data_IF_676458059334
#
_entry.id   IF_676458059334
#
_cell.length_a   1.000
_cell.length_b   1.000
_cell.length_c   1.000
_cell.angle_alpha   90.00
_cell.angle_beta   90.00
_cell.angle_gamma   90.00
#
_symmetry.space_group_name_H-M   'P 1'
#
loop_
_entity.id
_entity.type
_entity.pdbx_description
1 polymer ?
#
# COMPACT_ATOMS: atom_id res chain seq x y z
N UNK A 1 -22.86 24.83 -11.35
CA UNK A 1 -21.39 24.57 -10.68
C UNK A 1 -21.66 24.17 -9.58
N UNK A 2 -21.48 22.55 -10.50
CA UNK A 2 -21.63 21.57 -9.52
C UNK A 2 -19.93 21.55 -8.79
N UNK A 3 -20.19 21.35 -7.23
CA UNK A 3 -19.20 20.91 -6.12
C UNK A 3 -18.95 19.37 -6.50
N UNK A 4 -18.11 18.80 -6.78
CA UNK A 4 -17.89 17.53 -7.07
C UNK A 4 -17.05 17.03 -5.93
N UNK A 5 -17.47 16.23 -4.88
CA UNK A 5 -17.16 15.79 -3.96
C UNK A 5 -16.16 14.85 -4.24
N UNK A 6 -15.47 14.22 -3.97
CA UNK A 6 -14.07 13.01 -3.81
C UNK A 6 -15.12 12.03 -3.67
N UNK A 7 -15.27 11.49 -4.61
CA UNK A 7 -15.90 9.87 -4.65
C UNK A 7 -14.18 9.15 -4.27
N UNK A 8 -14.50 8.76 -2.78
CA UNK A 8 -13.54 8.45 -1.88
C UNK A 8 -14.46 6.92 -1.93
N UNK A 9 -13.52 5.28 -2.99
CA UNK A 9 -13.35 4.10 -2.68
C UNK A 9 -13.76 3.64 -1.56
N UNK A 10 -14.74 2.67 -1.49
CA UNK A 10 -14.82 1.41 -0.06
C UNK A 10 -14.32 0.29 -0.57
N UNK A 11 -13.51 -0.37 0.15
CA UNK A 11 -13.01 -1.38 -0.63
C UNK A 11 -13.69 -2.69 0.90
N UNK A 12 -14.12 -4.06 0.49
CA UNK A 12 -14.37 -5.06 1.31
C UNK A 12 -13.81 -6.09 1.39
N UNK A 13 -12.82 -6.05 1.44
CA UNK A 13 -11.77 -6.60 1.63
C UNK A 13 -11.07 -7.84 0.49
N UNK A 14 -11.77 -7.73 -0.79
CA UNK A 14 -10.93 -8.63 -1.71
C UNK A 14 -11.01 -7.65 -3.30
N UNK A 15 -12.21 -6.47 -2.44
CA UNK A 15 -11.39 -5.16 -3.94
C UNK A 15 -10.39 -4.73 -3.80
N UNK A 16 -9.96 -4.06 -5.03
CA UNK A 16 -8.29 -3.47 -5.11
C UNK A 16 -8.46 -2.00 -6.34
N UNK A 17 -7.73 -0.95 -6.20
CA UNK A 17 -7.41 -0.23 -7.34
C UNK A 17 -6.02 -0.94 -7.49
N UNK A 18 -5.80 -0.83 -8.90
CA UNK A 18 -4.57 -1.52 -9.66
C UNK A 18 -3.98 0.14 -10.28
N UNK A 19 -2.82 0.36 -10.36
CA UNK A 19 -1.69 1.50 -10.83
C UNK A 19 -0.92 1.30 -11.30
N UNK A 20 -0.24 1.39 -12.40
CA UNK A 20 1.22 1.07 -12.92
C UNK A 20 2.42 1.55 -11.37
N UNK A 21 3.31 0.40 -11.69
CA UNK A 21 4.06 -0.20 -10.49
C UNK A 21 5.32 0.96 -10.51
N UNK A 22 5.40 0.97 -9.53
CA UNK A 22 6.27 2.57 -8.70
C UNK A 22 7.65 2.22 -9.49
N UNK A 23 8.23 1.49 -9.87
CA UNK A 23 9.58 0.92 -10.96
C UNK A 23 9.75 1.71 -11.68
N UNK A 24 8.95 2.28 -12.61
CA UNK A 24 9.26 3.29 -13.88
C UNK A 24 9.74 4.97 -13.17
N UNK A 25 9.13 4.82 -11.71
CA UNK A 25 9.44 6.07 -12.09
C UNK A 25 10.14 6.37 -10.19
N UNK A 26 10.60 5.44 -9.50
CA UNK A 26 11.00 5.77 -8.00
C UNK A 26 12.14 4.78 -7.69
N UNK A 27 13.04 4.52 -8.33
CA UNK A 27 14.13 3.85 -8.00
C UNK A 27 14.95 4.03 -7.03
N UNK A 28 14.66 5.35 -6.17
CA UNK A 28 15.79 5.69 -4.95
C UNK A 28 14.98 6.50 -3.81
N UNK A 29 13.84 6.81 -4.58
CA UNK A 29 13.18 7.79 -3.39
C UNK A 29 11.28 7.76 -3.63
N UNK A 30 10.94 7.32 -2.04
CA UNK A 30 9.50 6.97 -2.10
C UNK A 30 8.93 8.00 -1.24
N UNK A 31 8.03 8.84 -1.71
CA UNK A 31 7.00 9.79 -0.89
C UNK A 31 5.29 9.40 -1.10
N UNK A 32 4.72 8.71 -0.19
CA UNK A 32 3.45 8.10 -0.13
C UNK A 32 2.75 9.00 1.47
N UNK A 33 1.89 9.47 0.88
CA UNK A 33 0.68 10.12 1.71
C UNK A 33 -0.73 9.53 1.39
N UNK A 34 -1.51 9.18 1.79
CA UNK A 34 -2.70 8.65 2.14
C UNK A 34 -3.60 8.76 3.19
N UNK A 35 -5.07 9.17 3.11
CA UNK A 35 -6.15 9.27 4.05
C UNK A 35 -6.90 8.46 4.11
N UNK A 36 -6.89 7.37 5.19
CA UNK A 36 -7.92 6.22 5.00
C UNK A 36 -8.93 6.00 6.61
N UNK A 37 -9.99 5.48 6.28
CA UNK A 37 -10.88 5.09 7.38
C UNK A 37 -10.65 3.91 7.67
N UNK A 38 -10.34 2.94 8.42
CA UNK A 38 -10.17 1.50 8.63
C UNK A 38 -11.38 1.13 8.69
N UNK A 39 -11.98 -0.07 8.82
CA UNK A 39 -13.22 -0.35 9.28
C UNK A 39 -12.98 -1.97 9.87
N UNK A 40 -11.34 -2.50 9.76
CA UNK A 40 -10.93 -3.13 10.08
C UNK A 40 -9.21 -3.06 10.76
N UNK A 41 -9.03 -3.85 11.54
CA UNK A 41 -7.69 -4.05 12.31
C UNK A 41 -6.56 -4.71 11.81
N UNK A 42 -7.11 -5.59 10.41
CA UNK A 42 -5.58 -6.40 9.29
C UNK A 42 -6.53 -5.59 8.21
N UNK A 43 -5.54 -5.89 7.24
CA UNK A 43 -5.66 -5.43 5.71
C UNK A 43 -4.82 -4.73 4.87
N UNK A 44 -4.25 -4.84 3.96
CA UNK A 44 -3.49 -4.23 2.84
C UNK A 44 -4.12 -2.53 2.35
N UNK A 45 -2.95 -1.91 2.62
CA UNK A 45 -3.50 -0.02 1.99
C UNK A 45 -2.85 -0.35 1.16
N UNK A 46 -1.39 -0.53 0.51
CA UNK A 46 -0.76 -0.67 -0.50
C UNK A 46 0.52 -2.06 -0.48
N UNK A 47 0.12 -2.18 -2.12
CA UNK A 47 1.18 -3.41 -2.21
C UNK A 47 2.15 -3.42 -3.65
N UNK A 48 3.01 -3.10 -3.71
CA UNK A 48 4.15 -2.76 -4.91
C UNK A 48 5.08 -3.65 -4.91
N UNK A 49 5.11 -4.97 -5.82
CA UNK A 49 6.35 -5.56 -5.64
C UNK A 49 5.97 -6.87 -7.26
N UNK A 50 7.39 -7.41 -7.23
CA UNK A 50 7.38 -7.93 -8.51
C UNK A 50 6.31 -9.31 -8.32
N UNK A 51 6.39 -10.01 -7.45
CA UNK A 51 5.20 -11.19 -7.32
C UNK A 51 4.34 -10.72 -6.14
N UNK A 52 3.18 -11.30 -6.19
CA UNK A 52 1.41 -11.26 -5.41
C UNK A 52 2.14 -11.91 -3.92
N UNK A 53 3.15 -12.58 -3.52
CA UNK A 53 3.60 -13.18 -2.12
C UNK A 53 4.19 -12.85 -1.61
N UNK A 54 4.93 -11.54 -1.81
CA UNK A 54 5.84 -10.38 -0.96
C UNK A 54 7.41 -11.65 -1.34
N UNK A 55 7.40 -12.53 -2.46
CA UNK A 55 8.72 -13.00 -2.87
C UNK A 55 9.37 -11.58 -3.75
N UNK A 56 10.63 -11.71 -3.53
CA UNK A 56 11.62 -10.81 -4.35
C UNK A 56 11.16 -9.26 -3.95
N UNK A 57 11.83 -8.24 -4.67
CA UNK A 57 11.41 -7.38 -4.23
C UNK A 57 10.11 -6.42 -4.44
N UNK A 58 9.86 -5.96 -3.08
CA UNK A 58 8.77 -4.92 -2.66
C UNK A 58 8.30 -4.08 -1.92
N UNK A 59 7.60 -3.36 -1.90
CA UNK A 59 7.09 -1.99 -0.61
C UNK A 59 5.65 -2.61 0.04
N UNK A 60 5.56 -3.21 0.83
CA UNK A 60 4.07 -2.94 1.87
C UNK A 60 3.69 -1.86 3.02
N UNK A 61 2.65 -1.08 2.76
CA UNK A 61 1.56 -0.15 3.56
C UNK A 61 0.53 -1.21 3.89
N UNK A 62 0.21 -1.89 5.25
CA UNK A 62 -0.88 -2.82 5.93
C UNK A 62 -0.73 -1.90 7.06
N UNK A 63 -2.31 -2.51 7.63
CA UNK A 63 -2.86 -3.02 9.16
C UNK A 63 -2.35 -4.01 9.49
N UNK A 64 -1.73 -4.17 10.70
CA UNK A 64 -1.69 -5.15 11.71
C UNK A 64 -2.01 -4.72 13.12
N UNK A 65 -3.24 -5.55 13.57
CA UNK A 65 -3.76 -5.57 15.07
C UNK A 65 -4.08 -4.14 15.30
N UNK A 66 -4.54 -3.44 14.54
CA UNK A 66 -4.66 -1.33 14.58
C UNK A 66 -3.75 -0.61 14.58
N UNK A 67 -2.51 -1.27 14.01
CA UNK A 67 -0.86 -0.59 13.71
C UNK A 67 -0.96 -0.69 12.68
N UNK A 68 -0.30 0.36 12.10
CA UNK A 68 0.35 0.87 10.49
C UNK A 68 1.22 -0.21 10.46
N UNK A 69 2.20 -0.61 9.45
CA UNK A 69 2.96 -1.27 9.41
C UNK A 69 3.71 -0.85 7.73
N UNK A 70 4.63 -0.94 7.90
CA UNK A 70 5.69 -0.70 6.93
C UNK A 70 6.82 -1.16 6.68
N UNK A 71 6.73 -2.66 5.56
CA UNK A 71 7.43 -3.57 5.26
C UNK A 71 7.73 -3.27 3.91
N UNK A 72 9.50 -3.85 3.70
CA UNK A 72 9.62 -3.28 2.39
C UNK A 72 10.92 -4.86 2.40
N UNK A 73 11.39 -4.58 1.11
CA UNK A 73 12.33 -5.94 0.61
C UNK A 73 13.11 -4.98 -0.79
N UNK A 74 14.26 -5.14 -0.82
CA UNK A 74 15.04 -4.25 -1.58
C UNK A 74 16.14 -4.87 -2.23
N UNK A 75 16.08 -6.54 -2.10
CA UNK A 75 17.26 -7.77 -2.53
C UNK A 75 18.12 -7.72 -1.51
N UNK A 76 17.47 -7.81 -0.11
CA UNK A 76 18.51 -8.11 0.97
C UNK A 76 17.87 -8.24 2.18
N UNK A 77 16.56 -8.29 1.85
CA UNK A 77 15.69 -9.27 3.16
C UNK A 77 15.21 -8.11 3.71
N UNK A 78 13.39 -8.65 4.12
CA UNK A 78 12.44 -7.53 4.62
C UNK A 78 13.03 -6.75 6.16
N UNK A 79 12.59 -5.47 5.98
CA UNK A 79 12.77 -4.75 7.04
C UNK A 79 11.05 -4.34 6.59
N UNK A 80 10.78 -4.11 8.61
CA UNK A 80 9.38 -3.63 8.73
C UNK A 80 9.73 -2.22 9.75
N UNK A 81 9.09 -1.33 9.70
CA UNK A 81 8.67 0.08 10.37
C UNK A 81 7.23 -0.29 11.10
N UNK A 82 6.70 0.08 12.31
CA UNK A 82 6.16 0.15 13.27
C UNK A 82 5.74 1.41 14.04
#
# INVERSE_FOLDING_TARGET
>A
NDVLFPQVPSFNGSSYLRYPGLADTSLSWLELSVTLKPTALDGVILYNGHHSDATGDFIALYLSSGHVQFTFDLGTGPATLR
#
